data_IF_269067092865
#
_entry.id   IF_269067092865
#
_cell.length_a   1.000
_cell.length_b   1.000
_cell.length_c   1.000
_cell.angle_alpha   90.00
_cell.angle_beta   90.00
_cell.angle_gamma   90.00
#
_symmetry.space_group_name_H-M   'P 1'
#
loop_
_entity.id
_entity.type
_entity.pdbx_description
1 polymer ?
#
# COMPACT_ATOMS: atom_id res chain seq x y z
N UNK A 1 5.26 -10.15 -20.43
CA UNK A 1 4.19 -9.52 -20.90
C UNK A 1 3.70 -9.81 -19.80
N UNK A 2 2.50 -9.27 -19.53
CA UNK A 2 1.39 -8.80 -18.38
C UNK A 2 1.88 -7.24 -17.74
N UNK A 3 1.22 -6.40 -18.46
CA UNK A 3 1.70 -4.59 -18.00
C UNK A 3 0.70 -4.25 -16.96
N UNK A 4 -0.04 -5.08 -16.03
CA UNK A 4 -1.02 -5.05 -15.41
C UNK A 4 -0.08 -4.34 -14.04
N UNK A 5 -0.23 -2.50 -13.89
CA UNK A 5 -0.16 -2.05 -12.85
C UNK A 5 -0.77 -2.39 -11.71
N UNK A 6 -0.30 -3.29 -11.01
CA UNK A 6 -1.23 -3.96 -9.74
C UNK A 6 -0.63 -2.86 -8.69
N UNK A 7 -2.26 -2.26 -8.00
CA UNK A 7 -2.08 -1.27 -6.88
C UNK A 7 -1.88 -0.15 -7.46
N UNK A 8 -2.04 0.30 -8.61
CA UNK A 8 -1.26 1.36 -9.53
C UNK A 8 0.03 1.59 -9.18
N UNK A 9 1.00 0.66 -8.89
CA UNK A 9 2.38 0.60 -8.90
C UNK A 9 2.83 0.86 -10.42
N UNK A 10 3.60 1.83 -11.18
CA UNK A 10 4.34 1.82 -12.44
C UNK A 10 5.43 2.01 -11.93
N UNK A 11 6.39 1.07 -12.90
CA UNK A 11 7.42 1.04 -13.26
C UNK A 11 8.08 1.54 -14.56
N UNK A 12 8.33 3.03 -14.20
CA UNK A 12 8.93 3.83 -15.56
C UNK A 12 10.60 3.47 -16.05
N UNK A 13 10.52 3.00 -16.85
CA UNK A 13 11.86 2.77 -17.33
C UNK A 13 12.16 2.87 -18.88
N UNK A 14 13.63 3.39 -19.05
CA UNK A 14 14.13 3.21 -20.15
C UNK A 14 14.14 2.66 -21.76
N UNK A 15 13.10 2.71 -22.67
CA UNK A 15 13.44 1.68 -23.78
C UNK A 15 14.08 1.90 -24.67
N UNK A 16 15.17 3.09 -25.17
CA UNK A 16 16.61 3.07 -25.74
C UNK A 16 17.48 3.02 -25.57
N UNK A 17 18.27 1.80 -26.26
CA UNK A 17 19.29 1.27 -25.65
C UNK A 17 20.80 1.10 -26.77
N UNK A 18 20.39 2.14 -27.51
CA UNK A 18 21.60 2.29 -28.57
C UNK A 18 21.40 3.47 -29.23
N UNK A 19 22.48 4.47 -29.28
CA UNK A 19 23.02 5.62 -29.61
C UNK A 19 22.81 6.74 -28.81
N UNK A 20 22.78 6.40 -27.51
CA UNK A 20 22.40 7.34 -26.50
C UNK A 20 23.54 7.01 -25.07
N UNK A 21 24.35 8.42 -24.94
CA UNK A 21 24.86 7.68 -23.32
C UNK A 21 23.73 7.66 -22.49
N UNK A 22 24.56 6.91 -21.15
CA UNK A 22 23.65 7.01 -20.09
C UNK A 22 23.41 8.02 -19.32
N UNK A 23 24.07 9.18 -19.43
CA UNK A 23 24.06 10.61 -19.13
C UNK A 23 22.62 11.31 -19.72
N UNK A 24 22.33 11.18 -21.32
CA UNK A 24 21.33 11.10 -22.01
C UNK A 24 20.21 10.32 -21.75
N UNK A 25 20.57 9.58 -21.27
CA UNK A 25 19.13 8.30 -20.75
C UNK A 25 18.35 8.92 -19.08
N UNK A 26 19.70 9.06 -18.65
CA UNK A 26 19.34 9.58 -16.77
C UNK A 26 18.47 10.73 -17.23
N UNK A 27 18.77 11.89 -17.77
CA UNK A 27 18.93 13.29 -18.56
C UNK A 27 17.31 13.20 -18.95
N UNK A 28 16.74 12.14 -19.81
CA UNK A 28 15.41 12.12 -20.24
C UNK A 28 14.54 11.42 -19.29
N UNK A 29 14.80 10.60 -18.37
CA UNK A 29 14.45 10.05 -17.59
C UNK A 29 13.87 11.20 -16.44
N UNK A 30 14.74 11.84 -15.97
CA UNK A 30 14.53 12.95 -15.14
C UNK A 30 13.52 14.15 -15.43
N UNK A 31 13.44 14.12 -16.72
CA UNK A 31 13.09 15.38 -17.43
C UNK A 31 11.63 15.22 -17.57
N UNK A 32 11.02 14.22 -17.41
CA UNK A 32 9.65 13.27 -17.73
C UNK A 32 8.86 13.22 -15.98
N UNK A 33 9.79 12.52 -14.87
CA UNK A 33 9.18 12.46 -14.12
C UNK A 33 8.42 13.79 -13.10
N UNK A 34 8.81 15.05 -13.30
CA UNK A 34 8.05 16.15 -12.82
C UNK A 34 6.69 16.18 -13.40
N UNK A 35 6.75 16.21 -14.70
CA UNK A 35 5.38 16.21 -15.79
C UNK A 35 4.42 15.11 -15.06
N UNK A 36 5.14 13.89 -15.05
CA UNK A 36 4.08 13.00 -14.44
C UNK A 36 3.70 13.02 -13.38
N UNK A 37 4.35 13.57 -12.39
CA UNK A 37 4.00 14.11 -10.76
C UNK A 37 2.86 15.05 -10.40
N UNK A 38 3.31 15.97 -11.26
CA UNK A 38 1.78 17.20 -11.75
C UNK A 38 0.66 16.95 -12.53
N UNK A 39 0.98 16.08 -13.31
CA UNK A 39 -0.49 15.35 -13.65
C UNK A 39 -0.87 14.75 -12.78
N UNK A 40 -0.28 13.70 -12.27
CA UNK A 40 -1.27 13.22 -11.01
C UNK A 40 -1.85 14.23 -9.85
N UNK A 41 -1.40 14.84 -9.45
CA UNK A 41 -1.47 15.99 -8.67
C UNK A 41 -2.86 16.74 -9.24
N UNK A 42 -2.93 16.73 -10.35
CA UNK A 42 -4.04 17.88 -10.90
C UNK A 42 -5.13 16.91 -11.17
N UNK A 43 -4.84 15.25 -11.57
CA UNK A 43 -5.83 14.27 -11.57
C UNK A 43 -6.56 14.18 -9.74
N UNK A 44 -5.76 13.90 -8.97
CA UNK A 44 -6.13 13.78 -7.34
C UNK A 44 -6.79 15.07 -6.94
N UNK A 45 -6.94 16.74 -7.65
CA UNK A 45 -7.35 17.39 -7.30
C UNK A 45 -8.61 17.75 -7.75
N UNK A 46 -8.79 17.27 -9.18
CA UNK A 46 -10.09 16.87 -10.28
C UNK A 46 -10.89 16.01 -9.50
N UNK A 47 -10.10 14.78 -9.04
CA UNK A 47 -11.10 13.70 -8.31
C UNK A 47 -11.82 14.07 -6.66
N UNK A 48 -11.31 14.85 -6.27
CA UNK A 48 -11.37 15.65 -5.18
C UNK A 48 -12.57 16.68 -4.91
N UNK A 49 -12.53 17.09 -6.09
CA UNK A 49 -13.65 18.61 -6.67
C UNK A 49 -14.68 17.72 -6.99
N UNK A 50 -15.00 17.20 -7.97
CA UNK A 50 -15.89 16.65 -8.58
C UNK A 50 -16.56 15.21 -7.65
N UNK A 51 -15.85 14.44 -6.69
CA UNK A 51 -16.67 12.94 -5.94
C UNK A 51 -16.33 12.77 -5.14
N UNK A 52 -15.64 13.80 -4.16
CA UNK A 52 -14.81 13.55 -2.66
C UNK A 52 -15.83 12.59 -1.99
N UNK A 53 -17.39 12.71 -1.97
CA UNK A 53 -18.17 11.49 -1.62
C UNK A 53 -17.73 10.06 -1.77
N UNK A 54 -17.76 9.70 -3.05
CA UNK A 54 -17.91 8.07 -3.36
C UNK A 54 -16.69 7.82 -3.53
N UNK A 55 -15.19 8.87 -3.59
CA UNK A 55 -13.93 8.42 -3.19
C UNK A 55 -13.63 8.38 -1.44
N UNK A 56 -13.91 8.78 -0.93
CA UNK A 56 -14.30 8.56 0.53
C UNK A 56 -15.12 7.23 0.77
N UNK A 57 -16.11 7.05 0.23
CA UNK A 57 -16.70 5.65 0.37
C UNK A 57 -15.89 4.59 -0.26
N UNK A 58 -15.50 4.58 -1.26
CA UNK A 58 -14.09 3.97 -1.91
C UNK A 58 -13.14 3.32 -0.55
N UNK A 59 -12.81 4.50 -0.47
CA UNK A 59 -11.13 4.40 0.52
C UNK A 59 -11.29 3.36 1.95
N UNK A 60 -12.77 3.89 2.44
CA UNK A 60 -13.53 3.85 3.78
C UNK A 60 -13.82 1.92 3.23
N UNK A 61 -14.23 1.54 2.07
CA UNK A 61 -14.62 0.25 2.17
C UNK A 61 -13.54 -0.73 1.65
N UNK A 62 -12.66 -0.05 1.25
CA UNK A 62 -11.05 -0.96 0.69
C UNK A 62 -10.36 -0.26 2.52
N UNK A 63 -10.31 0.43 3.28
CA UNK A 63 -10.00 0.22 4.50
C UNK A 63 -10.85 -0.87 5.47
N UNK A 64 -12.09 -0.89 5.41
CA UNK A 64 -12.63 -1.85 6.13
C UNK A 64 -12.50 -3.51 5.62
N UNK A 65 -12.24 -3.47 3.96
CA UNK A 65 -11.87 -4.79 3.81
C UNK A 65 -10.47 -5.62 3.73
N UNK A 66 -10.11 -4.71 3.93
CA UNK A 66 -8.39 -4.72 4.62
C UNK A 66 -8.35 -5.25 6.33
N UNK A 67 -9.41 -4.89 7.01
CA UNK A 67 -9.08 -4.72 8.53
C UNK A 67 -10.03 -6.31 8.73
N UNK A 68 -11.08 -6.86 7.93
CA UNK A 68 -11.99 -7.26 8.05
C UNK A 68 -12.03 -8.89 7.23
N UNK A 69 -11.44 -9.10 6.14
CA UNK A 69 -11.55 -10.38 5.13
C UNK A 69 -10.83 -11.26 5.97
N UNK A 70 -11.43 -12.31 5.72
CA UNK A 70 -10.48 -13.66 6.22
C UNK A 70 -9.81 -14.45 5.08
N UNK A 71 -9.98 -13.99 4.14
CA UNK A 71 -8.84 -14.88 2.98
C UNK A 71 -8.86 -13.36 2.10
N UNK A 72 -7.52 -13.00 1.46
CA UNK A 72 -7.13 -11.66 0.25
C UNK A 72 -6.26 -12.00 -0.70
N UNK A 73 -6.57 -11.90 -1.70
CA UNK A 73 -5.55 -12.22 -2.32
C UNK A 73 -4.45 -11.30 -2.98
N UNK A 74 -3.28 -11.97 -3.56
CA UNK A 74 -1.98 -10.71 -3.85
C UNK A 74 -2.55 -10.00 -4.48
N UNK A 75 -3.41 -9.60 -5.31
CA UNK A 75 -4.26 -8.62 -6.69
C UNK A 75 -4.90 -7.91 -5.46
N UNK A 76 -5.50 -8.20 -5.12
CA UNK A 76 -6.85 -7.54 -4.41
C UNK A 76 -5.89 -6.54 -3.46
N UNK A 77 -4.89 -6.87 -2.70
CA UNK A 77 -4.25 -6.14 -1.40
C UNK A 77 -3.83 -5.38 -1.65
N UNK A 78 -3.29 -5.29 -3.10
CA UNK A 78 -2.38 -4.18 -4.07
C UNK A 78 -3.22 -3.05 -4.34
N UNK A 79 -4.49 -3.05 -4.68
CA UNK A 79 -5.81 -2.88 -4.60
C UNK A 79 -6.35 -1.95 -3.60
N UNK A 80 -6.30 -2.88 -2.48
CA UNK A 80 -6.72 -1.86 -1.87
C UNK A 80 -6.15 -0.92 -0.94
N UNK A 81 -4.86 -1.68 -0.89
CA UNK A 81 -3.68 -0.37 -0.53
C UNK A 81 -3.47 0.55 -1.17
N UNK A 82 -3.69 0.71 -1.93
CA UNK A 82 -3.54 1.69 -3.36
C UNK A 82 -4.31 2.71 -2.77
N UNK A 83 -5.81 2.28 -2.66
CA UNK A 83 -6.68 3.17 -1.97
C UNK A 83 -6.84 3.65 -0.65
N UNK A 84 -6.55 3.21 0.00
CA UNK A 84 -5.79 3.21 1.54
C UNK A 84 -4.65 4.60 1.05
N UNK A 85 -3.66 4.40 0.59
CA UNK A 85 -2.80 5.14 0.51
C UNK A 85 -3.33 6.52 -0.26
N UNK A 86 -4.41 6.52 -1.01
CA UNK A 86 -4.50 7.23 -1.43
C UNK A 86 -6.08 8.34 -0.14
N UNK A 87 -6.29 7.51 0.70
CA UNK A 87 -7.09 7.94 1.86
C UNK A 87 -5.65 8.33 2.44
N UNK A 88 -5.00 8.25 3.00
CA UNK A 88 -3.93 8.93 3.92
C UNK A 88 -3.40 10.33 3.04
N UNK A 89 -3.30 9.96 1.78
CA UNK A 89 -2.38 11.38 1.23
C UNK A 89 -3.64 12.74 1.29
N UNK A 90 -5.07 11.92 1.42
CA UNK A 90 -6.19 13.20 1.27
C UNK A 90 -6.59 13.74 2.75
N UNK A 91 -6.16 12.86 3.81
CA UNK A 91 -5.98 13.16 4.83
C UNK A 91 -7.10 12.47 5.38
N UNK A 92 -8.06 11.52 4.70
CA UNK A 92 -9.00 10.71 4.87
C UNK A 92 -9.01 9.44 5.95
N UNK A 93 -7.84 8.77 5.95
CA UNK A 93 -7.42 7.89 6.58
C UNK A 93 -6.62 8.66 7.43
N UNK A 94 -6.45 8.60 8.97
CA UNK A 94 -5.21 9.17 9.86
C UNK A 94 -4.66 8.04 10.91
N UNK A 95 -5.27 7.17 10.97
CA UNK A 95 -4.91 5.96 11.70
C UNK A 95 -3.61 5.09 11.44
N UNK A 96 -3.64 5.02 10.37
CA UNK A 96 -2.28 4.53 9.39
C UNK A 96 -1.15 5.26 8.95
N UNK A 97 0.24 5.35 8.79
CA UNK A 97 0.96 6.33 8.65
C UNK A 97 1.82 5.73 6.77
N UNK A 98 2.24 6.48 5.94
CA UNK A 98 2.66 5.89 5.21
C UNK A 98 4.07 4.84 5.09
N UNK A 99 4.93 4.81 6.16
CA UNK A 99 5.92 3.86 6.05
C UNK A 99 5.17 2.22 6.61
N UNK A 100 4.21 2.57 7.15
CA UNK A 100 3.54 1.39 7.87
C UNK A 100 3.12 0.87 6.76
N UNK A 101 2.25 1.35 5.81
CA UNK A 101 1.31 0.91 4.80
C UNK A 101 2.68 0.73 3.70
N UNK A 102 3.76 1.11 3.95
CA UNK A 102 4.64 0.65 2.51
C UNK A 102 5.76 -0.93 3.36
N UNK A 103 5.67 -0.77 4.55
CA UNK A 103 6.03 -2.62 5.48
C UNK A 103 4.58 -2.81 4.59
N UNK A 104 3.66 -2.99 5.12
CA UNK A 104 2.32 -3.99 4.93
C UNK A 104 2.53 -4.52 3.20
N UNK A 105 2.63 -3.50 2.37
CA UNK A 105 2.86 -3.75 0.45
C UNK A 105 4.02 -4.58 0.77
N UNK A 106 4.96 -4.46 1.24
CA UNK A 106 6.44 -5.56 1.40
C UNK A 106 6.01 -6.58 1.78
N UNK A 107 5.47 -6.98 3.20
CA UNK A 107 5.39 -8.27 3.67
C UNK A 107 3.94 -8.93 3.23
N UNK A 108 3.24 -8.39 2.94
CA UNK A 108 1.98 -9.10 2.31
C UNK A 108 2.27 -9.50 0.62
N UNK A 109 3.70 -9.61 0.16
CA UNK A 109 4.12 -10.21 -0.53
C UNK A 109 4.39 -12.04 -0.53
N UNK A 110 4.34 -12.63 -1.47
CA UNK A 110 4.33 -14.70 -1.46
C UNK A 110 5.05 -14.85 -0.52
N UNK A 111 6.49 -14.55 -1.33
CA UNK A 111 7.91 -15.04 -0.62
C UNK A 111 7.87 -14.50 1.24
N UNK A 112 7.52 -13.39 1.10
CA UNK A 112 7.44 -12.76 2.51
C UNK A 112 6.64 -13.42 3.77
N UNK A 113 4.90 -13.45 3.26
CA UNK A 113 4.32 -14.21 3.41
C UNK A 113 5.19 -15.95 4.27
N UNK A 114 5.75 -16.15 3.56
CA UNK A 114 5.76 -17.57 3.57
C UNK A 114 7.61 -17.86 4.63
N UNK A 115 8.20 -16.65 4.65
CA UNK A 115 8.99 -16.41 5.62
C UNK A 115 8.60 -16.29 6.58
N UNK A 116 7.63 -15.35 6.86
CA UNK A 116 7.07 -15.05 8.44
C UNK A 116 6.42 -15.97 8.91
N UNK A 117 5.70 -16.79 8.13
CA UNK A 117 5.03 -18.05 8.83
C UNK A 117 5.90 -19.56 8.46
N UNK A 118 7.00 -19.18 8.48
CA UNK A 118 8.22 -20.11 9.05
C UNK A 118 7.61 -21.49 8.18
N UNK A 119 6.96 -21.18 7.35
CA UNK A 119 6.91 -22.80 5.91
C UNK A 119 6.17 -22.49 4.69
N UNK A 120 6.50 -23.30 3.93
CA UNK A 120 5.78 -23.02 2.30
C UNK A 120 4.58 -22.96 2.74
N UNK A 121 3.76 -22.33 1.65
CA UNK A 121 2.20 -22.00 1.91
C UNK A 121 1.57 -22.24 0.48
N UNK A 122 0.23 -22.97 0.34
CA UNK A 122 -0.58 -22.92 -0.76
C UNK A 122 -0.74 -21.52 -1.36
N UNK A 123 -1.83 -21.34 -2.65
CA UNK A 123 -2.37 -20.22 -2.74
C UNK A 123 -2.99 -19.96 -2.21
N UNK A 124 -4.32 -20.89 -1.24
CA UNK A 124 -5.09 -20.52 -0.47
C UNK A 124 -4.73 -20.02 0.89
N UNK A 125 -3.87 -21.07 1.17
CA UNK A 125 -2.98 -20.86 2.54
C UNK A 125 -2.72 -19.41 2.57
N UNK A 126 -1.76 -19.16 1.84
CA UNK A 126 -1.30 -17.47 1.21
C UNK A 126 -2.02 -16.54 1.52
N UNK A 127 -3.40 -16.71 0.57
CA UNK A 127 -4.82 -15.80 1.10
C UNK A 127 -5.46 -15.41 2.28
N UNK A 128 -5.03 -16.47 3.05
CA UNK A 128 -5.37 -16.57 4.52
C UNK A 128 -4.69 -15.58 5.54
N UNK A 129 -3.13 -16.43 5.27
CA UNK A 129 -2.50 -15.41 5.84
C UNK A 129 -2.03 -14.55 5.85
N UNK A 130 -2.41 -13.93 4.54
CA UNK A 130 -2.23 -12.58 4.20
C UNK A 130 -3.39 -12.10 4.67
N UNK A 131 -4.52 -12.09 4.90
CA UNK A 131 -5.74 -11.33 5.63
C UNK A 131 -5.35 -11.29 7.05
N UNK A 132 -4.80 -12.77 7.74
CA UNK A 132 -4.68 -12.98 9.00
C UNK A 132 -3.87 -11.56 9.56
N UNK A 133 -2.31 -11.27 8.60
CA UNK A 133 -1.25 -10.55 8.80
C UNK A 133 -1.53 -9.23 8.49
N UNK A 134 -2.69 -8.71 7.88
CA UNK A 134 -3.39 -7.34 7.55
C UNK A 134 -4.40 -7.17 8.80
N UNK A 135 -5.15 -7.91 9.40
CA UNK A 135 -5.94 -7.47 10.42
C UNK A 135 -4.97 -7.41 11.66
N UNK A 136 -4.12 -8.25 11.69
CA UNK A 136 -3.43 -7.94 12.70
C UNK A 136 -2.79 -6.59 13.01
N UNK A 137 -2.12 -6.25 11.67
CA UNK A 137 -1.54 -4.90 11.90
C UNK A 137 -2.28 -3.66 12.09
N UNK A 138 -3.56 -3.86 11.31
CA UNK A 138 -4.39 -2.64 10.88
C UNK A 138 -5.55 -2.33 12.21
N UNK A 139 -5.48 -3.43 12.54
CA UNK A 139 -6.28 -3.54 13.92
C UNK A 139 -5.67 -3.47 14.86
N UNK A 140 -4.50 -2.80 15.18
CA UNK A 140 -3.66 -2.57 16.76
C UNK A 140 -4.82 -1.69 17.32
N UNK A 141 -5.11 -2.20 18.35
CA UNK A 141 -5.76 -1.53 19.44
C UNK A 141 -4.81 -0.81 20.36
N UNK A 142 -5.01 0.25 20.60
CA UNK A 142 -3.97 1.31 22.03
C UNK A 142 -3.31 -0.19 23.24
N UNK A 143 -2.46 -0.82 22.84
CA UNK A 143 -2.16 -1.65 23.62
C UNK A 143 -0.67 -1.48 24.62
N UNK A 144 -0.20 -0.03 24.39
CA UNK A 144 0.65 0.56 25.39
C UNK A 144 0.36 1.28 26.46
N UNK A 145 -0.64 1.16 27.21
CA UNK A 145 -0.73 1.61 28.56
C UNK A 145 -1.22 0.14 29.83
N UNK A 146 -0.38 -0.82 29.80
CA UNK A 146 -0.35 -1.78 30.97
C UNK A 146 0.88 -1.96 31.32
N UNK A 147 1.90 -1.33 31.95
CA UNK A 147 2.56 -1.78 33.04
C UNK A 147 3.61 -1.00 33.82
N UNK A 148 2.96 0.09 34.42
CA UNK A 148 3.54 1.40 35.47
C UNK A 148 2.32 1.44 36.39
N UNK A 149 1.96 0.55 36.86
CA UNK A 149 1.11 0.37 38.30
C UNK A 149 1.96 -0.92 39.12
N UNK A 150 2.28 -0.52 40.61
CA UNK A 150 3.35 -1.18 41.61
C UNK A 150 4.02 -0.38 42.56
N UNK A 151 4.26 0.59 42.27
CA UNK A 151 4.21 1.19 43.77
C UNK A 151 3.36 1.26 44.89
N UNK A 152 3.47 0.59 45.78
CA UNK A 152 3.42 0.26 47.19
C UNK A 152 3.86 -1.04 47.68
N UNK A 153 4.41 -0.30 48.81
CA UNK A 153 4.38 -1.64 50.22
C UNK A 153 5.24 -2.35 50.22
N UNK A 154 6.08 -2.64 51.41
CA UNK A 154 7.39 -3.36 51.74
C UNK A 154 8.26 -2.75 52.40
#
# INVERSE_FOLDING_TARGET
EGSQAMGDFYQISNQVTLGLSEQEIMKKVADIIPAIIDYERKARDLLMRENLRNLHDRISRAFGILRTAQTISSEETMHLLSSVRMGIHLGLIKEIGIPELNDLFLQTQPAHLQKLAGTELDQTDRDIERARFLRRHLNKEDGSQTAKGGSTSG
#
